data_IF_100601682117
#
_entry.id   IF_100601682117
#
_cell.length_a   1.000
_cell.length_b   1.000
_cell.length_c   1.000
_cell.angle_alpha   90.00
_cell.angle_beta   90.00
_cell.angle_gamma   90.00
#
_symmetry.space_group_name_H-M   'P 1'
#
loop_
_entity.id
_entity.type
_entity.pdbx_description
1 polymer ?
#
# COMPACT_ATOMS: atom_id res chain seq x y z
N UNK A 1 -0.23 -46.53 17.52
CA UNK A 1 -0.89 -44.78 17.17
C UNK A 1 -0.17 -44.05 18.07
N UNK A 2 1.06 -43.34 18.16
CA UNK A 2 1.47 -42.13 18.90
C UNK A 2 0.25 -41.08 19.26
N UNK A 3 0.41 -40.93 20.44
CA UNK A 3 -0.32 -40.06 21.10
C UNK A 3 0.20 -38.42 20.14
N UNK A 4 -0.49 -37.77 20.17
CA UNK A 4 0.23 -35.95 19.61
C UNK A 4 0.61 -35.14 21.37
N UNK A 5 1.82 -35.07 21.42
CA UNK A 5 2.50 -34.65 22.29
C UNK A 5 1.95 -33.27 22.34
N UNK A 6 1.29 -33.07 24.14
CA UNK A 6 0.91 -32.23 25.16
C UNK A 6 2.16 -31.48 24.72
N UNK A 7 2.22 -30.19 23.70
CA UNK A 7 3.19 -29.06 24.13
C UNK A 7 2.69 -28.07 25.52
N UNK A 8 3.78 -28.29 25.84
CA UNK A 8 3.73 -27.20 27.68
C UNK A 8 3.38 -26.21 27.03
N UNK A 9 1.93 -25.81 27.61
CA UNK A 9 2.07 -24.09 27.16
C UNK A 9 3.14 -23.48 27.86
N UNK A 10 4.29 -22.32 27.94
CA UNK A 10 5.44 -21.77 28.59
C UNK A 10 3.91 -20.50 29.53
N UNK A 11 4.68 -20.35 30.58
CA UNK A 11 3.97 -19.94 31.65
C UNK A 11 3.60 -18.27 30.93
N UNK A 12 4.39 -17.55 30.07
CA UNK A 12 3.83 -16.18 29.79
C UNK A 12 3.14 -16.17 28.48
N UNK A 13 2.56 -17.61 27.97
CA UNK A 13 1.49 -17.33 27.35
C UNK A 13 -0.01 -17.25 28.04
N UNK A 14 0.07 -18.04 29.18
CA UNK A 14 -1.48 -17.76 29.67
C UNK A 14 -2.04 -16.49 30.07
N UNK A 15 -1.03 -15.41 30.18
CA UNK A 15 -1.67 -13.85 30.78
C UNK A 15 -2.26 -13.54 28.94
N UNK A 16 -1.37 -13.80 28.38
CA UNK A 16 -1.73 -13.44 26.88
C UNK A 16 -3.00 -13.63 25.93
N UNK A 17 -3.62 -14.74 26.47
CA UNK A 17 -4.99 -15.22 26.34
C UNK A 17 -5.92 -15.18 27.24
N UNK A 18 -5.67 -14.19 28.15
CA UNK A 18 -6.85 -13.73 29.15
C UNK A 18 -7.38 -12.78 28.98
N UNK A 19 -8.79 -12.72 28.85
CA UNK A 19 -10.39 -12.02 28.59
C UNK A 19 -10.39 -12.01 27.25
N UNK A 20 -10.06 -12.86 26.24
CA UNK A 20 -10.65 -13.53 25.07
C UNK A 20 -11.10 -14.29 24.98
N UNK A 21 -12.67 -14.09 24.27
CA UNK A 21 -13.35 -15.23 24.02
C UNK A 21 -12.80 -16.46 23.19
N UNK A 22 -13.68 -17.19 23.50
CA UNK A 22 -13.59 -18.59 22.05
C UNK A 22 -12.81 -18.10 20.66
N UNK A 23 -12.99 -17.14 20.16
CA UNK A 23 -13.35 -17.04 18.73
C UNK A 23 -11.94 -16.46 18.57
N UNK A 24 -11.77 -15.30 19.79
CA UNK A 24 -10.55 -14.15 19.38
C UNK A 24 -9.34 -15.23 19.95
N UNK A 25 -9.46 -16.22 20.96
CA UNK A 25 -8.48 -17.15 21.48
C UNK A 25 -7.90 -18.35 20.27
N UNK A 26 -8.77 -18.69 19.07
CA UNK A 26 -8.63 -19.60 17.90
C UNK A 26 -7.93 -18.50 16.50
N UNK A 27 -8.17 -17.16 17.12
CA UNK A 27 -7.86 -16.86 15.84
C UNK A 27 -5.97 -16.12 16.39
N UNK A 28 -5.70 -15.60 17.58
CA UNK A 28 -4.59 -15.75 18.64
C UNK A 28 -3.73 -17.16 18.45
N UNK A 29 -4.23 -18.14 18.46
CA UNK A 29 -3.25 -18.98 18.35
C UNK A 29 -3.42 -20.02 17.25
N UNK A 30 -3.87 -19.28 16.31
CA UNK A 30 -4.06 -19.86 14.30
C UNK A 30 -2.39 -19.97 14.63
N UNK A 31 -1.84 -20.97 13.70
CA UNK A 31 -0.36 -21.22 13.52
C UNK A 31 -0.08 -20.84 12.36
N UNK A 32 0.45 -21.62 11.08
CA UNK A 32 0.74 -21.14 9.75
C UNK A 32 -0.37 -20.88 9.05
N UNK A 33 -0.38 -20.38 8.00
CA UNK A 33 -0.85 -20.21 6.45
C UNK A 33 -1.74 -18.92 7.11
N UNK A 34 -2.81 -18.64 5.44
CA UNK A 34 -3.52 -18.01 5.65
C UNK A 34 -4.75 -18.13 6.53
N UNK A 35 -4.90 -16.90 7.55
CA UNK A 35 -6.36 -16.36 8.43
C UNK A 35 -6.87 -15.56 7.58
N UNK A 36 -8.14 -15.79 7.67
CA UNK A 36 -9.63 -14.45 7.43
C UNK A 36 -10.02 -14.40 8.60
N UNK A 37 -10.38 -13.55 9.68
CA UNK A 37 -11.39 -12.96 10.36
C UNK A 37 -12.42 -12.04 9.89
N UNK A 38 -13.36 -12.48 9.87
CA UNK A 38 -15.03 -11.54 9.98
C UNK A 38 -15.37 -10.74 11.30
N UNK A 39 -15.23 -9.58 11.12
CA UNK A 39 -15.63 -9.25 12.63
C UNK A 39 -16.65 -7.86 12.20
N UNK A 40 -17.38 -7.95 12.98
CA UNK A 40 -18.37 -6.43 13.07
C UNK A 40 -18.00 -5.13 13.91
N UNK A 41 -18.24 -4.34 13.95
CA UNK A 41 -17.81 -2.91 14.90
C UNK A 41 -17.66 -3.33 16.52
N UNK A 42 -16.95 -3.42 17.15
CA UNK A 42 -16.73 -2.98 18.25
C UNK A 42 -16.16 -4.69 18.84
N UNK A 43 -16.06 -5.60 17.58
CA UNK A 43 -15.87 -7.24 18.62
C UNK A 43 -14.56 -7.51 19.04
N UNK A 44 -13.55 -6.01 18.78
CA UNK A 44 -11.99 -6.31 19.48
C UNK A 44 -11.23 -7.38 18.41
N UNK A 45 -11.43 -6.61 16.85
CA UNK A 45 -10.66 -6.66 15.80
C UNK A 45 -8.81 -6.67 16.43
N UNK A 46 -8.79 -4.78 17.03
CA UNK A 46 -7.50 -4.70 17.41
C UNK A 46 -7.11 -5.98 18.41
N UNK A 47 -7.83 -5.80 19.18
CA UNK A 47 -7.42 -7.03 20.40
C UNK A 47 -6.96 -8.10 19.99
N UNK A 48 -7.81 -8.81 19.07
CA UNK A 48 -7.04 -10.30 18.31
C UNK A 48 -5.49 -9.70 17.54
N UNK A 49 -5.66 -8.95 16.89
CA UNK A 49 -4.49 -8.06 16.32
C UNK A 49 -3.02 -8.26 17.14
N UNK A 50 -3.30 -7.29 17.92
CA UNK A 50 -2.07 -6.99 18.67
C UNK A 50 -1.66 -8.02 19.66
N UNK A 51 -2.82 -9.37 20.24
CA UNK A 51 -2.50 -10.04 20.97
C UNK A 51 -2.05 -11.56 20.20
N UNK A 52 -2.28 -10.95 19.22
CA UNK A 52 -1.39 -12.41 17.87
C UNK A 52 -0.27 -12.00 17.65
N UNK A 53 0.28 -10.75 17.44
CA UNK A 53 1.85 -10.12 17.78
C UNK A 53 2.31 -10.73 18.64
N UNK A 54 1.90 -9.99 20.15
CA UNK A 54 2.42 -10.36 21.15
C UNK A 54 3.04 -12.11 21.60
N UNK A 55 1.49 -13.21 20.92
CA UNK A 55 1.75 -14.33 21.03
C UNK A 55 3.22 -14.62 20.02
N UNK A 56 2.79 -14.31 19.01
CA UNK A 56 4.22 -14.77 18.20
C UNK A 56 5.40 -14.28 18.89
N UNK A 57 5.50 -13.66 19.23
CA UNK A 57 7.00 -12.79 19.44
C UNK A 57 6.85 -13.54 21.43
N UNK A 58 6.50 -13.98 22.46
CA UNK A 58 6.34 -14.36 23.67
C UNK A 58 6.68 -16.10 23.08
N UNK A 59 5.79 -16.53 22.30
CA UNK A 59 5.78 -18.51 22.29
C UNK A 59 7.35 -18.44 21.24
N UNK A 60 8.36 -17.29 20.85
CA UNK A 60 9.21 -17.40 19.97
C UNK A 60 9.07 -18.26 18.95
N UNK A 61 7.79 -18.17 17.91
CA UNK A 61 7.64 -18.62 16.53
C UNK A 61 8.16 -17.73 15.64
N UNK A 62 7.80 -16.52 16.13
CA UNK A 62 8.92 -15.10 15.24
C UNK A 62 9.63 -13.96 15.76
N UNK A 63 10.85 -13.98 15.24
CA UNK A 63 11.23 -12.79 16.05
C UNK A 63 10.58 -11.21 15.86
N UNK A 64 10.50 -9.95 16.44
CA UNK A 64 9.76 -8.70 15.82
C UNK A 64 10.18 -8.34 14.81
N UNK A 65 11.33 -8.59 14.21
CA UNK A 65 11.47 -7.73 13.07
C UNK A 65 10.77 -8.86 11.90
N UNK A 66 10.49 -9.63 11.54
CA UNK A 66 9.29 -10.78 11.04
C UNK A 66 7.91 -10.64 11.10
N UNK A 67 7.78 -9.68 12.35
CA UNK A 67 6.24 -9.48 12.17
C UNK A 67 6.21 -7.91 11.28
N UNK A 68 5.04 -8.06 10.11
CA UNK A 68 4.42 -6.42 9.21
C UNK A 68 3.04 -6.78 10.25
N UNK A 69 2.79 -5.70 10.57
CA UNK A 69 1.28 -5.73 11.03
C UNK A 69 0.65 -3.92 10.05
N UNK A 70 0.04 -3.91 9.13
CA UNK A 70 -0.51 -2.98 8.29
C UNK A 70 -2.04 -2.03 8.56
N UNK A 71 -2.23 -1.15 8.48
CA UNK A 71 -3.30 -0.84 9.06
C UNK A 71 -3.92 0.67 7.82
N UNK A 72 -4.86 0.89 8.16
CA UNK A 72 -5.30 2.38 6.84
C UNK A 72 -5.10 3.82 7.85
N UNK A 73 -5.03 3.81 8.71
CA UNK A 73 -4.52 5.37 9.72
C UNK A 73 -3.32 5.21 11.07
N UNK A 74 -2.73 6.37 10.57
CA UNK A 74 -1.58 6.65 11.48
C UNK A 74 -1.85 5.98 13.02
N UNK A 75 -3.48 6.69 12.99
CA UNK A 75 -3.94 6.46 15.00
C UNK A 75 -3.95 5.23 14.80
N UNK A 76 -4.23 4.02 13.96
CA UNK A 76 -4.63 2.86 14.21
C UNK A 76 -3.26 2.36 14.40
N UNK A 77 -2.60 2.90 13.53
CA UNK A 77 -1.01 2.16 13.43
C UNK A 77 -0.02 2.52 15.16
N UNK A 78 -0.49 3.65 15.65
CA UNK A 78 0.16 4.16 17.16
C UNK A 78 -0.86 3.43 18.27
N UNK A 79 -1.89 2.99 18.18
CA UNK A 79 -2.51 2.55 19.19
C UNK A 79 -2.63 0.83 18.82
N UNK A 80 -2.24 0.53 17.94
CA UNK A 80 -1.62 -0.83 17.56
C UNK A 80 -0.60 -1.35 18.44
N UNK A 81 0.46 -0.28 18.23
CA UNK A 81 2.06 -0.34 18.58
C UNK A 81 2.05 -0.04 20.14
N UNK A 82 1.90 0.79 21.02
CA UNK A 82 1.32 1.29 22.09
C UNK A 82 0.75 -0.18 23.10
N UNK A 83 -0.23 -0.72 22.52
CA UNK A 83 -0.81 -1.74 22.99
C UNK A 83 -0.05 -3.38 22.65
N UNK A 84 0.97 -3.41 21.68
CA UNK A 84 1.85 -4.34 21.61
C UNK A 84 2.84 -4.40 22.68
N UNK A 85 3.59 -3.23 22.99
CA UNK A 85 4.58 -2.73 23.77
C UNK A 85 3.89 -3.14 25.18
N UNK A 86 2.83 -2.68 25.83
CA UNK A 86 1.93 -3.21 26.99
C UNK A 86 2.34 -5.01 26.99
N UNK A 87 2.14 -5.47 26.13
CA UNK A 87 2.13 -6.94 26.16
C UNK A 87 3.74 -7.19 26.26
N UNK A 88 4.11 -6.80 25.62
CA UNK A 88 5.63 -7.72 25.39
C UNK A 88 6.37 -6.60 26.23
N UNK A 89 6.56 -5.74 27.28
CA UNK A 89 7.73 -5.40 27.81
C UNK A 89 8.91 -5.52 27.41
N UNK A 90 10.17 -4.49 27.29
CA UNK A 90 11.53 -5.19 27.57
C UNK A 90 11.79 -5.40 25.79
N UNK A 91 11.46 -5.36 25.27
CA UNK A 91 11.71 -6.18 23.80
C UNK A 91 12.77 -5.14 23.03
N UNK A 92 13.65 -5.33 22.51
CA UNK A 92 15.22 -4.09 22.01
C UNK A 92 14.49 -4.04 20.73
N UNK A 93 13.55 -4.81 19.67
CA UNK A 93 13.38 -4.43 18.53
C UNK A 93 11.69 -4.46 18.75
N UNK A 94 11.20 -3.85 17.84
CA UNK A 94 9.62 -4.20 17.96
C UNK A 94 9.02 -4.35 16.46
N UNK A 95 7.88 -5.17 16.44
CA UNK A 95 7.38 -5.87 15.16
C UNK A 95 6.74 -4.39 14.48
N UNK A 96 6.69 -4.57 13.22
CA UNK A 96 6.45 -3.73 12.15
C UNK A 96 4.99 -3.07 12.22
N UNK A 97 4.82 -2.02 12.69
CA UNK A 97 3.25 -1.58 12.70
C UNK A 97 2.94 -0.62 12.17
N UNK A 98 2.42 0.01 10.73
CA UNK A 98 2.24 0.99 10.09
C UNK A 98 0.96 1.04 9.40
N UNK A 99 1.04 1.83 8.24
CA UNK A 99 -0.09 2.24 7.03
C UNK A 99 0.45 1.73 6.27
N UNK A 100 -0.10 1.38 5.21
CA UNK A 100 -0.08 0.50 3.74
C UNK A 100 1.06 2.07 3.34
N UNK A 101 0.94 3.47 3.32
CA UNK A 101 1.72 4.39 2.71
C UNK A 101 3.19 4.34 3.43
N UNK A 102 2.75 4.50 5.04
CA UNK A 102 4.00 4.50 5.27
C UNK A 102 4.84 3.22 5.21
N UNK A 103 4.78 2.03 5.41
CA UNK A 103 5.39 1.05 4.63
C UNK A 103 5.96 1.04 3.36
N UNK A 104 4.76 1.44 2.48
CA UNK A 104 5.58 1.57 1.14
C UNK A 104 6.50 3.01 1.17
N UNK A 105 6.30 3.65 1.58
CA UNK A 105 7.53 4.59 1.56
C UNK A 105 8.59 4.65 1.88
N UNK A 106 8.94 3.82 2.87
CA UNK A 106 9.93 2.94 3.62
C UNK A 106 10.77 1.84 2.42
N UNK A 107 9.89 1.21 2.13
CA UNK A 107 10.43 0.11 0.69
C UNK A 107 11.19 0.87 -0.15
N UNK A 108 10.53 2.16 -0.68
CA UNK A 108 10.86 2.75 -1.52
C UNK A 108 12.03 3.48 -1.50
N UNK A 109 12.25 4.37 0.00
CA UNK A 109 13.35 3.98 0.09
C UNK A 109 14.68 3.32 0.18
N UNK A 110 14.14 2.15 0.68
CA UNK A 110 15.35 0.58 1.10
C UNK A 110 15.90 0.46 -0.35
N UNK A 111 15.17 0.93 -1.31
CA UNK A 111 15.07 0.63 -2.58
C UNK A 111 15.12 1.44 -3.34
N UNK A 112 15.40 2.40 -3.38
CA UNK A 112 15.08 3.59 -4.43
C UNK A 112 15.84 3.51 -5.61
N UNK A 113 17.09 3.03 -5.90
CA UNK A 113 17.82 2.71 -6.79
C UNK A 113 17.19 2.01 -7.49
N UNK A 114 16.41 0.66 -7.28
CA UNK A 114 15.70 -0.71 -7.78
C UNK A 114 14.71 -0.02 -8.67
N UNK A 115 13.64 1.33 -7.79
CA UNK A 115 12.63 1.90 -8.24
C UNK A 115 13.39 2.99 -9.50
N UNK A 116 14.20 3.97 -9.27
CA UNK A 116 15.24 4.77 -10.21
C UNK A 116 14.45 5.93 -9.30
N UNK A 117 14.90 5.92 -8.42
CA UNK A 117 14.01 7.34 -7.77
C UNK A 117 15.84 7.74 -6.76
N UNK A 118 15.56 9.16 -6.79
CA UNK A 118 16.79 9.17 -5.55
C UNK A 118 16.14 8.89 -4.13
N UNK A 119 17.16 8.25 -3.37
CA UNK A 119 16.19 8.09 -1.64
C UNK A 119 16.39 9.05 -0.91
N UNK A 120 16.31 10.39 -1.28
CA UNK A 120 16.13 11.87 -0.70
C UNK A 120 14.80 12.25 -1.84
N UNK A 121 13.84 11.44 -2.25
CA UNK A 121 12.29 11.84 -3.15
C UNK A 121 11.48 12.43 -2.23
N UNK A 122 10.81 13.74 -2.70
CA UNK A 122 10.13 14.25 -1.84
C UNK A 122 8.55 13.63 -2.42
N UNK A 123 7.79 13.36 -1.18
CA UNK A 123 6.10 13.11 -1.33
C UNK A 123 5.42 14.93 -1.38
N UNK A 124 4.71 14.55 -2.59
CA UNK A 124 3.64 15.80 -3.17
C UNK A 124 2.69 15.77 -2.26
N UNK A 125 1.66 16.76 -1.64
CA UNK A 125 0.75 16.53 -0.88
C UNK A 125 -0.15 17.28 -2.17
N UNK A 126 -1.79 17.09 -2.04
CA UNK A 126 -2.56 16.93 -2.65
C UNK A 126 -2.78 18.75 -3.73
N UNK A 127 -2.33 18.92 -2.42
CA UNK A 127 -2.80 20.92 -2.83
C UNK A 127 -0.95 20.93 -4.17
N UNK A 128 -0.08 20.51 -3.88
CA UNK A 128 1.23 20.97 -4.59
C UNK A 128 1.20 20.15 -5.71
N UNK A 129 0.10 19.12 -5.70
CA UNK A 129 0.26 18.45 -7.06
C UNK A 129 -0.57 19.54 -7.79
N UNK A 130 -1.24 19.69 -7.71
CA UNK A 130 -1.77 20.88 -8.83
C UNK A 130 -1.62 21.97 -8.62
N UNK A 131 -0.48 22.65 -7.89
CA UNK A 131 0.31 23.50 -8.41
C UNK A 131 1.38 23.17 -9.52
N UNK A 132 2.42 21.59 -9.45
CA UNK A 132 3.11 21.06 -9.63
C UNK A 132 2.82 21.30 -11.48
N UNK A 133 1.56 20.86 -11.56
CA UNK A 133 0.57 20.37 -12.97
C UNK A 133 0.78 21.49 -13.48
N UNK A 134 0.22 22.22 -12.98
CA UNK A 134 0.03 24.05 -13.17
C UNK A 134 1.63 24.74 -13.90
N UNK A 135 2.41 24.20 -13.29
CA UNK A 135 3.60 24.84 -13.39
C UNK A 135 4.43 24.17 -15.01
N UNK A 136 3.47 22.70 -14.71
CA UNK A 136 4.40 21.74 -15.81
C UNK A 136 3.34 21.89 -17.67
N UNK A 137 1.94 22.20 -17.38
CA UNK A 137 0.67 22.03 -17.71
C UNK A 137 1.46 22.17 -19.37
N UNK A 138 2.14 23.37 -19.98
CA UNK A 138 2.79 22.54 -21.46
C UNK A 138 3.32 21.73 -21.92
N UNK A 139 3.84 20.57 -21.01
CA UNK A 139 4.34 19.47 -21.16
C UNK A 139 3.64 18.66 -20.93
N UNK A 140 2.52 18.45 -20.36
CA UNK A 140 1.55 17.66 -20.67
C UNK A 140 1.13 17.40 -22.13
N UNK A 141 1.08 16.35 -22.56
CA UNK A 141 -0.30 16.24 -23.86
C UNK A 141 -1.56 16.26 -23.61
N UNK A 142 -1.65 17.65 -23.27
CA UNK A 142 -3.62 17.56 -23.08
C UNK A 142 -3.86 18.74 -24.44
N UNK A 143 -5.17 18.61 -24.88
CA UNK A 143 -6.40 18.96 -25.70
C UNK A 143 -7.33 19.58 -25.68
N UNK A 144 -8.14 17.73 -24.91
CA UNK A 144 -9.47 18.37 -24.43
C UNK A 144 -9.40 19.23 -23.08
N UNK A 145 -8.49 18.61 -22.16
CA UNK A 145 -8.72 19.08 -20.71
C UNK A 145 -7.94 20.10 -20.95
N UNK A 146 -7.52 21.08 -21.91
CA UNK A 146 -6.53 22.03 -22.06
C UNK A 146 -7.10 23.42 -22.48
N UNK A 147 -8.49 23.70 -22.38
CA UNK A 147 -9.31 25.28 -22.98
C UNK A 147 -8.68 26.00 -23.35
N UNK A 148 -8.41 26.67 -24.34
CA UNK A 148 -7.69 27.99 -24.70
C UNK A 148 -8.19 29.12 -23.59
N UNK A 149 -9.31 29.26 -23.40
CA UNK A 149 -9.44 30.78 -22.09
C UNK A 149 -9.33 30.05 -20.70
N UNK A 150 -9.31 28.94 -20.36
CA UNK A 150 -9.06 28.56 -19.07
C UNK A 150 -8.36 27.15 -19.02
N UNK A 151 -6.54 27.32 -19.49
CA UNK A 151 -5.78 26.78 -19.47
C UNK A 151 -5.93 25.45 -18.44
N UNK A 152 -5.99 26.00 -16.87
CA UNK A 152 -6.10 25.27 -16.08
C UNK A 152 -7.51 24.65 -15.00
N UNK A 153 -8.46 24.86 -16.26
CA UNK A 153 -9.87 24.32 -15.71
C UNK A 153 -10.16 22.90 -15.31
N UNK A 154 -9.12 22.17 -15.77
CA UNK A 154 -9.46 20.60 -15.61
C UNK A 154 -8.26 19.95 -14.82
N UNK A 155 -7.37 20.34 -14.10
CA UNK A 155 -6.45 20.15 -13.53
C UNK A 155 -6.43 18.94 -12.54
N UNK A 156 -7.96 19.39 -11.76
CA UNK A 156 -8.04 18.57 -10.45
C UNK A 156 -9.19 17.48 -11.13
N UNK A 157 -9.54 17.65 -12.41
CA UNK A 157 -10.27 16.32 -12.42
C UNK A 157 -8.98 15.33 -13.36
N UNK A 158 -8.22 15.74 -14.20
CA UNK A 158 -7.06 15.22 -14.40
C UNK A 158 -6.56 14.53 -13.57
N UNK A 159 -6.51 15.15 -12.73
CA UNK A 159 -5.62 14.38 -11.23
C UNK A 159 -6.28 13.45 -10.62
N UNK A 160 -7.79 13.62 -10.35
CA UNK A 160 -8.73 12.31 -10.26
C UNK A 160 -8.71 11.67 -10.72
N UNK A 161 -8.82 11.44 -12.26
CA UNK A 161 -8.81 10.30 -13.10
C UNK A 161 -7.34 9.39 -12.89
N UNK A 162 -6.28 10.42 -12.64
CA UNK A 162 -4.67 9.28 -12.58
C UNK A 162 -5.09 8.85 -11.20
N UNK A 163 -5.38 9.48 -10.40
CA UNK A 163 -5.64 8.33 -8.99
C UNK A 163 -6.17 7.67 -9.37
N UNK A 164 -7.28 7.42 -9.46
CA UNK A 164 -8.51 6.20 -9.63
C UNK A 164 -7.81 5.23 -10.51
N UNK A 165 -6.77 5.55 -10.97
CA UNK A 165 -6.40 4.48 -12.12
C UNK A 165 -4.97 3.90 -11.28
N UNK A 166 -4.18 4.76 -10.81
CA UNK A 166 -3.41 3.94 -9.49
C UNK A 166 -4.24 3.40 -9.10
N UNK A 167 -4.93 3.80 -7.82
CA UNK A 167 -5.34 3.09 -7.10
C UNK A 167 -6.41 1.36 -7.23
N UNK A 168 -6.41 1.17 -8.65
CA UNK A 168 -6.98 0.44 -9.42
C UNK A 168 -5.66 -0.51 -10.28
N UNK A 169 -4.57 -0.14 -10.02
CA UNK A 169 -2.59 -0.77 -10.07
C UNK A 169 -3.70 -0.39 -11.61
N UNK A 170 -3.85 -0.08 -12.44
CA UNK A 170 -4.01 0.47 -13.98
C UNK A 170 -2.66 1.07 -14.21
N UNK A 171 -1.69 0.66 -15.09
CA UNK A 171 -0.44 1.48 -15.76
C UNK A 171 -0.51 2.48 -16.99
N UNK A 172 0.19 3.41 -17.03
CA UNK A 172 0.00 4.06 -18.32
C UNK A 172 0.13 3.67 -19.63
N UNK A 173 0.85 2.44 -19.34
CA UNK A 173 0.67 1.87 -20.82
C UNK A 173 -0.33 0.71 -20.64
N UNK A 174 -0.73 0.13 -19.97
CA UNK A 174 -2.25 -0.43 -20.22
C UNK A 174 -3.15 0.18 -20.61
N UNK A 175 -3.54 1.50 -19.54
CA UNK A 175 -4.57 2.54 -20.24
C UNK A 175 -4.38 3.12 -21.58
N UNK A 176 -2.93 2.82 -22.05
CA UNK A 176 -3.46 3.76 -23.84
C UNK A 176 -3.76 2.73 -24.15
N UNK A 177 -3.35 1.27 -23.97
CA UNK A 177 -4.21 -0.18 -24.88
C UNK A 177 -5.12 -0.18 -25.02
N UNK A 178 -6.01 0.03 -23.74
CA UNK A 178 -7.35 0.23 -23.55
C UNK A 178 -8.02 1.42 -24.55
N UNK A 179 -7.44 2.62 -24.04
CA UNK A 179 -7.90 3.62 -24.88
C UNK A 179 -7.71 3.37 -26.76
N UNK A 180 -6.65 2.90 -27.24
CA UNK A 180 -6.89 2.21 -28.45
C UNK A 180 -7.55 1.58 -28.76
N UNK A 181 -8.34 0.50 -28.17
CA UNK A 181 -8.99 -0.16 -28.33
C UNK A 181 -10.40 0.41 -28.57
N UNK A 182 -10.60 1.32 -27.45
CA UNK A 182 -11.90 2.19 -27.95
C UNK A 182 -11.92 2.60 -29.07
N UNK A 183 -11.26 2.79 -29.44
CA UNK A 183 -11.16 3.66 -30.52
C UNK A 183 -11.27 3.29 -31.75
N UNK A 184 -10.79 1.97 -31.50
CA UNK A 184 -10.63 0.60 -32.85
C UNK A 184 -12.14 0.29 -32.97
N UNK A 185 -13.11 0.06 -31.80
CA UNK A 185 -14.40 -0.20 -31.78
C UNK A 185 -15.78 0.73 -32.12
N UNK A 186 -14.98 2.17 -31.94
CA UNK A 186 -15.95 2.80 -32.20
C UNK A 186 -16.81 3.12 -33.20
N UNK A 187 -18.05 2.69 -33.08
CA UNK A 187 -18.35 3.36 -34.67
C UNK A 187 -19.01 4.38 -34.79
N UNK A 188 -19.70 5.49 -33.98
CA UNK A 188 -20.43 6.45 -33.65
C UNK A 188 -18.92 7.44 -33.66
N UNK A 189 -19.19 8.91 -33.72
CA UNK A 189 -18.69 10.18 -33.32
C UNK A 189 -18.48 10.36 -31.83
N UNK A 190 -19.37 10.04 -31.24
CA UNK A 190 -19.56 10.24 -29.56
C UNK A 190 -18.83 9.06 -29.21
N UNK A 191 -18.52 7.81 -29.42
CA UNK A 191 -17.62 6.55 -29.31
C UNK A 191 -16.08 7.13 -29.53
N UNK A 192 -16.31 7.56 -30.73
CA UNK A 192 -14.60 8.17 -30.98
C UNK A 192 -14.13 9.48 -30.08
N UNK A 193 -14.97 10.63 -29.79
CA UNK A 193 -14.80 11.05 -28.74
C UNK A 193 -14.45 10.66 -27.63
N UNK A 194 -15.31 10.07 -27.48
CA UNK A 194 -15.23 9.52 -26.15
C UNK A 194 -13.55 8.47 -25.35
N UNK A 195 -13.10 7.74 -26.92
CA UNK A 195 -11.77 7.00 -26.59
C UNK A 195 -11.13 8.29 -27.13
N UNK A 196 -10.89 9.16 -28.09
CA UNK A 196 -10.11 9.99 -27.48
C UNK A 196 -9.82 10.93 -26.31
N UNK A 197 -10.84 11.45 -25.46
CA UNK A 197 -10.44 11.45 -23.72
C UNK A 197 -9.74 10.36 -23.33
N UNK A 198 -9.88 9.07 -22.97
CA UNK A 198 -9.52 8.11 -22.69
C UNK A 198 -7.90 8.32 -22.91
N UNK A 199 -7.47 8.11 -24.44
CA UNK A 199 -6.51 8.13 -24.91
C UNK A 199 -4.94 9.48 -24.51
N UNK A 200 -6.40 10.77 -24.39
CA UNK A 200 -5.75 11.75 -23.72
C UNK A 200 -5.20 11.71 -21.99
N UNK A 201 -5.74 10.79 -21.17
CA UNK A 201 -5.87 10.80 -19.73
C UNK A 201 -5.02 9.89 -20.22
N UNK A 202 -4.87 9.00 -20.44
CA UNK A 202 -3.38 8.00 -20.27
C UNK A 202 -2.18 8.63 -20.95
N UNK A 203 -2.09 9.22 -21.99
CA UNK A 203 -0.72 9.88 -22.31
C UNK A 203 -0.58 10.63 -21.51
N UNK A 204 -1.26 11.74 -20.60
CA UNK A 204 -1.23 12.57 -19.41
C UNK A 204 -0.69 11.62 -18.05
N UNK A 205 -1.34 10.77 -17.76
CA UNK A 205 -0.81 9.56 -17.26
C UNK A 205 0.85 9.69 -17.44
N UNK A 206 0.97 8.92 -17.97
CA UNK A 206 2.58 8.43 -18.45
C UNK A 206 3.28 10.15 -18.71
N UNK A 207 3.27 11.05 -18.81
CA UNK A 207 3.85 12.16 -19.03
C UNK A 207 3.75 12.61 -17.11
N UNK A 208 2.59 12.82 -16.66
CA UNK A 208 3.40 13.01 -14.92
C UNK A 208 3.80 12.34 -14.35
N UNK A 209 3.83 11.10 -14.77
CA UNK A 209 4.71 10.29 -13.84
C UNK A 209 6.24 10.28 -14.09
N UNK A 210 6.51 10.34 -15.59
CA UNK A 210 7.59 10.82 -16.35
C UNK A 210 8.25 12.37 -15.35
N UNK A 211 7.24 13.29 -15.32
CA UNK A 211 8.08 14.75 -14.61
C UNK A 211 7.85 14.46 -13.32
N UNK A 212 6.93 13.73 -12.48
CA UNK A 212 7.57 13.46 -11.13
C UNK A 212 8.69 13.11 -10.76
N UNK A 213 9.32 11.70 -11.75
CA UNK A 213 10.59 10.73 -11.40
C UNK A 213 11.68 11.76 -12.09
N UNK A 214 11.36 12.59 -13.08
CA UNK A 214 12.51 13.40 -13.16
C UNK A 214 12.98 14.80 -12.61
N UNK A 215 11.43 14.92 -11.31
CA UNK A 215 12.01 15.86 -10.52
C UNK A 215 12.09 15.27 -8.95
N UNK A 216 12.69 13.92 -8.93
CA UNK A 216 12.98 13.01 -8.02
C UNK A 216 11.41 13.47 -6.79
N UNK A 217 10.14 13.26 -7.14
CA UNK A 217 8.87 13.59 -6.91
C UNK A 217 8.06 12.29 -6.73
N UNK A 218 6.98 11.46 -5.47
CA UNK A 218 6.32 11.02 -5.80
C UNK A 218 4.73 11.68 -5.72
N UNK A 219 3.93 10.82 -5.34
CA UNK A 219 2.69 11.37 -4.99
C UNK A 219 2.16 9.78 -4.25
N UNK A 220 1.00 10.15 -3.07
CA UNK A 220 0.42 9.43 -2.17
C UNK A 220 0.12 8.11 -3.04
N UNK A 221 0.04 8.51 -3.81
CA UNK A 221 -0.67 6.89 -4.29
C UNK A 221 0.63 6.01 -5.14
N UNK A 222 1.42 6.34 -5.14
CA UNK A 222 2.86 5.95 -5.52
C UNK A 222 3.48 5.54 -4.40
N UNK A 223 3.29 6.04 -3.33
CA UNK A 223 3.92 5.09 -1.95
C UNK A 223 3.47 3.59 -2.12
N UNK A 224 2.10 2.99 -3.00
CA UNK A 224 1.99 1.63 -2.77
C UNK A 224 2.17 1.53 -4.52
N UNK A 225 2.07 2.37 -5.32
CA UNK A 225 1.49 1.33 -6.76
C UNK A 225 3.53 1.17 -7.29
N UNK A 226 3.82 2.12 -7.20
CA UNK A 226 5.67 1.90 -7.40
C UNK A 226 6.21 1.05 -6.58
N UNK A 227 6.05 0.25 -5.18
CA UNK A 227 6.38 -1.08 -4.58
C UNK A 227 5.73 -1.97 -5.24
N UNK A 228 4.33 -2.19 -5.57
CA UNK A 228 3.88 -2.97 -6.21
C UNK A 228 4.93 -3.13 -7.84
N UNK A 229 4.89 -2.15 -8.67
CA UNK A 229 5.61 -2.41 -10.24
C UNK A 229 7.31 -3.29 -9.61
N UNK A 230 7.51 -2.50 -8.26
CA UNK A 230 9.10 -3.26 -7.59
C UNK A 230 9.05 -4.52 -7.65
N UNK A 231 8.02 -5.25 -7.00
CA UNK A 231 8.02 -6.14 -6.45
C UNK A 231 7.23 -7.27 -7.63
N UNK A 232 7.10 -6.65 -8.75
CA UNK A 232 6.85 -7.30 -10.08
C UNK A 232 7.95 -7.46 -10.87
N UNK A 233 8.89 -5.93 -10.89
CA UNK A 233 10.10 -6.25 -11.47
C UNK A 233 11.42 -7.02 -10.66
N UNK A 234 10.94 -7.03 -10.00
CA UNK A 234 12.73 -6.98 -9.18
C UNK A 234 12.51 -8.21 -8.21
N UNK A 235 12.04 -9.77 -8.34
CA UNK A 235 11.87 -11.09 -8.18
C UNK A 235 13.09 -10.79 -6.69
N UNK A 236 14.44 -10.58 -6.41
CA UNK A 236 15.13 -10.31 -5.69
C UNK A 236 14.38 -9.62 -4.20
N UNK A 237 14.14 -8.25 -4.51
CA UNK A 237 13.69 -7.37 -2.96
C UNK A 237 12.04 -8.06 -3.18
N UNK A 238 11.42 -9.02 -3.93
CA UNK A 238 10.36 -9.53 -3.21
C UNK A 238 10.76 -10.61 -2.28
N UNK A 239 11.58 -11.57 -2.99
CA UNK A 239 12.31 -12.45 -2.11
C UNK A 239 12.84 -12.56 -0.50
N UNK A 240 13.54 -10.81 -0.77
CA UNK A 240 14.45 -10.26 0.14
C UNK A 240 12.98 -9.79 1.53
N UNK A 241 11.71 -9.54 1.11
CA UNK A 241 10.86 -9.26 2.12
C UNK A 241 10.06 -9.96 2.27
N UNK A 242 9.58 -11.37 1.57
CA UNK A 242 9.31 -12.58 2.23
C UNK A 242 10.17 -13.58 2.93
N UNK A 243 11.33 -13.25 3.22
CA UNK A 243 12.34 -13.65 4.04
C UNK A 243 12.18 -12.70 5.53
N UNK A 244 12.16 -11.52 5.23
CA UNK A 244 12.33 -10.91 6.68
C UNK A 244 10.97 -10.56 7.24
N UNK A 245 9.64 -10.59 6.33
CA UNK A 245 8.51 -10.91 6.37
C UNK A 245 7.44 -11.85 7.05
N UNK A 246 8.33 -12.41 7.94
CA UNK A 246 7.09 -14.30 8.09
C UNK A 246 5.74 -14.05 8.21
N UNK A 247 5.38 -13.14 9.30
CA UNK A 247 4.15 -13.24 9.33
C UNK A 247 3.60 -11.60 9.09
N UNK A 248 2.15 -11.89 8.55
CA UNK A 248 1.84 -10.37 7.84
C UNK A 248 0.22 -10.32 8.61
N UNK A 249 0.17 -9.03 9.07
CA UNK A 249 -1.69 -8.88 9.48
C UNK A 249 -2.01 -7.54 9.31
#
# INVERSE_FOLDING_TARGET
>A
MPRPARTRRQPEERPLLAGLNPAQRRAVLHGDGPLLIVAGAGTGKTKVITHRIARLIASKAARPDQILAVTFTEKAASEMEARVDVLVPYTSSFAEISTFNSFGERVLRDHALDVGYPPDFRLLADVDQAVFVRENLFRLPLDYYRPLGQPTRHIREVLEAIRRLKQEDVRPEDYVRHAEELGRKASTEAERETARKHLEIARVFGAYQGLLRSNGLIDFEDQVTLVVDLLRRRPSVLDELRRRYRYIL
#
